data_IF_848397878602
#
_entry.id   IF_848397878602
#
_cell.length_a   1.000
_cell.length_b   1.000
_cell.length_c   1.000
_cell.angle_alpha   90.00
_cell.angle_beta   90.00
_cell.angle_gamma   90.00
#
_symmetry.space_group_name_H-M   'P 1'
#
loop_
_entity.id
_entity.type
_entity.pdbx_description
1 polymer ?
#
# COMPACT_ATOMS: atom_id res chain seq x y z
N UNK A 1 21.29 25.45 -17.03
CA UNK A 1 21.79 24.34 -15.75
C UNK A 1 21.22 23.24 -16.33
N UNK A 2 22.96 22.34 -15.86
CA UNK A 2 23.89 21.40 -15.88
C UNK A 2 22.65 19.96 -15.30
N UNK A 3 21.89 19.40 -15.56
CA UNK A 3 21.20 18.34 -15.85
C UNK A 3 21.67 17.44 -13.94
N UNK A 4 23.01 17.32 -14.09
CA UNK A 4 23.94 17.05 -12.76
C UNK A 4 24.00 17.33 -11.34
N UNK A 5 23.41 18.66 -11.48
CA UNK A 5 23.73 19.64 -10.31
C UNK A 5 21.82 19.38 -9.41
N UNK A 6 21.04 19.27 -10.21
CA UNK A 6 20.02 18.97 -9.74
C UNK A 6 20.14 17.16 -9.06
N UNK A 7 20.41 16.57 -9.94
CA UNK A 7 20.28 15.49 -9.08
C UNK A 7 21.38 15.00 -7.94
N UNK A 8 22.97 15.35 -8.03
CA UNK A 8 23.91 15.33 -6.99
C UNK A 8 22.60 16.17 -5.58
N UNK A 9 22.52 17.56 -5.66
CA UNK A 9 21.42 18.23 -4.68
C UNK A 9 20.69 17.55 -4.33
N UNK A 10 19.50 16.50 -4.61
CA UNK A 10 18.47 15.80 -4.65
C UNK A 10 19.50 14.80 -3.51
N UNK A 11 19.91 13.98 -4.12
CA UNK A 11 20.83 13.14 -3.05
C UNK A 11 21.36 13.62 -1.69
N UNK A 12 21.52 14.31 -2.28
CA UNK A 12 22.44 15.01 -0.87
C UNK A 12 21.07 15.31 0.31
N UNK A 13 20.29 16.17 -0.24
CA UNK A 13 18.91 16.17 0.95
C UNK A 13 18.77 15.34 1.54
N UNK A 14 18.50 14.15 0.48
CA UNK A 14 17.79 12.89 0.97
C UNK A 14 18.50 11.94 2.13
N UNK A 15 20.18 12.44 1.32
CA UNK A 15 21.07 12.09 2.69
C UNK A 15 20.58 12.23 3.64
N UNK A 16 20.96 13.91 4.08
CA UNK A 16 20.97 14.44 4.97
C UNK A 16 19.22 14.32 5.93
N UNK A 17 18.39 14.15 5.17
CA UNK A 17 16.92 13.52 5.81
C UNK A 17 17.02 12.32 6.55
N UNK A 18 17.89 11.24 6.33
CA UNK A 18 17.97 9.82 6.08
C UNK A 18 18.44 10.17 7.86
N UNK A 19 20.32 10.91 7.62
CA UNK A 19 20.72 10.47 8.72
C UNK A 19 20.30 11.42 10.05
N UNK A 20 19.79 12.63 9.54
CA UNK A 20 19.29 13.07 11.01
C UNK A 20 18.30 12.34 11.67
N UNK A 21 17.06 11.33 10.36
CA UNK A 21 15.99 10.56 10.86
C UNK A 21 16.96 9.71 11.98
N UNK A 22 17.41 8.95 10.90
CA UNK A 22 18.98 7.94 12.47
C UNK A 22 18.84 8.53 13.81
N UNK A 23 19.44 9.78 13.78
CA UNK A 23 19.50 10.50 14.77
C UNK A 23 18.06 10.36 15.88
N UNK A 24 17.43 10.82 15.01
CA UNK A 24 16.11 10.77 15.96
C UNK A 24 15.88 9.44 16.75
N UNK A 25 15.61 8.83 15.51
CA UNK A 25 15.04 7.36 16.37
C UNK A 25 16.13 6.42 17.30
N UNK A 26 17.51 6.73 17.46
CA UNK A 26 18.15 6.34 17.58
C UNK A 26 18.96 7.30 19.38
N UNK A 27 17.65 8.06 19.56
CA UNK A 27 17.34 9.18 20.84
C UNK A 27 16.80 8.47 21.75
N UNK A 28 17.00 8.06 22.85
CA UNK A 28 16.61 7.54 24.17
C UNK A 28 15.29 8.52 24.38
N UNK A 29 13.82 7.56 25.04
CA UNK A 29 12.84 8.60 25.42
C UNK A 29 12.92 9.45 26.45
N UNK A 30 11.87 9.90 26.44
CA UNK A 30 12.35 11.33 27.35
C UNK A 30 10.27 11.58 27.63
N UNK A 31 10.55 11.96 29.05
CA UNK A 31 8.91 13.04 28.98
C UNK A 31 8.29 13.58 28.19
N UNK A 32 9.21 14.50 27.85
CA UNK A 32 8.76 14.87 26.78
C UNK A 32 8.16 14.42 25.07
N UNK A 33 8.48 13.03 25.26
CA UNK A 33 8.42 12.23 23.75
C UNK A 33 6.88 12.33 23.47
N UNK A 34 6.36 12.44 22.50
CA UNK A 34 4.87 12.05 22.32
C UNK A 34 4.85 10.41 21.94
N UNK A 35 3.53 9.52 22.06
CA UNK A 35 3.49 8.41 22.04
C UNK A 35 4.01 7.72 20.97
N UNK A 36 3.44 8.76 19.82
CA UNK A 36 4.01 8.65 18.20
C UNK A 36 5.72 8.35 17.99
N UNK A 37 6.11 8.86 18.75
CA UNK A 37 7.58 8.92 18.49
C UNK A 37 8.42 7.73 19.37
N UNK A 38 7.76 7.52 20.44
CA UNK A 38 8.37 6.03 21.47
C UNK A 38 7.82 4.62 20.10
N UNK A 39 6.79 5.02 19.51
CA UNK A 39 6.51 3.71 18.11
C UNK A 39 7.26 3.73 17.61
N UNK A 40 7.69 4.80 16.47
CA UNK A 40 8.89 5.02 15.45
C UNK A 40 10.14 4.46 16.10
N UNK A 41 10.37 5.04 17.15
CA UNK A 41 12.03 4.49 17.85
C UNK A 41 11.86 2.86 18.08
N UNK A 42 10.51 2.09 18.67
CA UNK A 42 10.26 1.13 19.09
C UNK A 42 10.46 0.51 17.89
N UNK A 43 9.95 0.48 16.23
CA UNK A 43 9.78 0.05 15.65
C UNK A 43 11.20 -0.21 14.48
N UNK A 44 12.03 0.91 14.94
CA UNK A 44 13.25 1.49 14.24
C UNK A 44 13.93 0.15 15.22
N UNK A 45 14.22 0.01 16.23
CA UNK A 45 14.75 -1.01 17.19
C UNK A 45 14.57 -2.13 16.68
N UNK A 46 13.31 -2.48 16.50
CA UNK A 46 12.77 -4.05 16.45
C UNK A 46 13.57 -4.52 14.99
N UNK A 47 13.28 -3.50 13.77
CA UNK A 47 13.69 -3.32 12.44
C UNK A 47 15.34 -3.35 12.37
N UNK A 48 16.16 -2.86 13.45
CA UNK A 48 17.67 -3.24 12.98
C UNK A 48 18.37 -4.49 13.68
N UNK A 49 17.07 -5.18 14.35
CA UNK A 49 17.42 -5.94 15.14
C UNK A 49 17.74 -7.74 14.28
N UNK A 50 18.76 -7.84 13.44
CA UNK A 50 18.81 -8.64 12.80
C UNK A 50 19.28 -10.08 13.36
N UNK A 51 19.64 -9.90 14.72
CA UNK A 51 19.88 -11.21 15.13
C UNK A 51 18.63 -12.01 15.53
N UNK A 52 17.56 -11.54 16.33
CA UNK A 52 15.89 -11.37 16.38
C UNK A 52 15.12 -12.51 14.58
N UNK A 53 15.83 -10.98 13.93
CA UNK A 53 15.18 -11.55 12.67
C UNK A 53 15.64 -12.70 11.68
N UNK A 54 16.82 -13.53 12.20
CA UNK A 54 16.91 -14.55 11.87
C UNK A 54 16.50 -15.73 12.59
N UNK A 55 16.55 -15.58 13.93
CA UNK A 55 15.99 -16.24 14.68
C UNK A 55 14.82 -16.62 14.17
N UNK A 56 13.63 -16.22 14.40
CA UNK A 56 12.67 -16.19 13.59
C UNK A 56 12.52 -16.48 12.32
N UNK A 57 13.18 -15.97 11.43
CA UNK A 57 13.32 -16.97 10.09
C UNK A 57 12.10 -16.54 9.05
N UNK A 58 11.48 -17.43 8.96
CA UNK A 58 9.93 -17.18 7.92
C UNK A 58 8.67 -17.64 8.44
N UNK A 59 8.79 -18.10 9.51
CA UNK A 59 8.03 -18.41 10.53
C UNK A 59 6.96 -17.14 10.48
N UNK A 60 6.89 -15.97 10.51
CA UNK A 60 6.26 -14.87 10.90
C UNK A 60 4.87 -14.30 9.50
N UNK A 61 6.41 -14.87 8.53
CA UNK A 61 5.12 -15.14 7.26
C UNK A 61 4.21 -16.34 7.09
N UNK A 62 5.21 -17.44 7.51
CA UNK A 62 4.07 -18.37 7.18
C UNK A 62 3.00 -18.90 8.34
N UNK A 63 2.93 -18.10 9.64
CA UNK A 63 1.51 -17.69 10.48
C UNK A 63 0.88 -16.84 10.28
N UNK A 64 0.89 -15.73 9.06
CA UNK A 64 0.43 -14.35 8.49
C UNK A 64 -0.22 -15.52 7.17
N UNK A 65 0.31 -16.40 6.14
CA UNK A 65 -0.58 -16.41 5.55
C UNK A 65 -1.20 -18.24 5.83
N UNK A 66 -1.12 -18.41 7.08
CA UNK A 66 -2.68 -19.16 7.57
C UNK A 66 -3.48 -18.77 7.92
N UNK A 67 -3.52 -17.31 8.14
CA UNK A 67 -4.78 -16.35 8.60
C UNK A 67 -5.66 -16.04 7.27
N UNK A 68 -4.85 -16.02 6.24
CA UNK A 68 -5.54 -15.95 4.41
C UNK A 68 -5.59 -17.44 4.00
N UNK A 69 -6.08 -18.49 4.85
CA UNK A 69 -6.40 -19.68 4.24
C UNK A 69 -5.26 -20.09 3.33
N UNK A 70 -3.99 -19.82 3.70
CA UNK A 70 -2.95 -20.46 3.57
C UNK A 70 -1.95 -19.59 1.86
N UNK A 71 -0.91 -20.34 1.04
CA UNK A 71 -0.70 -19.88 -0.04
C UNK A 71 -0.97 -21.35 -0.80
N UNK A 72 -1.64 -21.87 -1.81
CA UNK A 72 -1.90 -23.17 -2.32
C UNK A 72 -0.62 -24.05 -2.71
N UNK A 73 0.33 -23.13 -3.22
CA UNK A 73 1.42 -23.92 -3.45
C UNK A 73 2.46 -24.48 -2.53
N UNK A 74 2.29 -23.64 -1.12
CA UNK A 74 2.71 -25.11 0.03
C UNK A 74 1.91 -26.15 0.12
N UNK A 75 0.38 -26.22 0.37
CA UNK A 75 -0.64 -27.59 0.71
C UNK A 75 0.28 -28.10 0.26
N UNK A 76 0.57 -29.16 1.38
CA UNK A 76 0.84 -30.43 0.98
C UNK A 76 -0.10 -31.53 -0.25
N UNK A 77 -1.62 -31.11 0.37
CA UNK A 77 -2.66 -32.45 0.05
C UNK A 77 -3.00 -31.48 -0.90
N UNK A 78 -2.48 -32.09 -2.67
CA UNK A 78 -2.72 -31.91 -3.78
C UNK A 78 -3.88 -31.87 -4.06
N UNK A 79 -4.97 -32.49 -3.53
CA UNK A 79 -6.30 -32.68 -3.62
C UNK A 79 -7.56 -31.50 -3.18
N UNK A 80 -6.64 -30.67 -2.02
CA UNK A 80 -7.76 -29.42 -1.63
C UNK A 80 -7.99 -28.87 -2.49
N UNK A 81 -9.57 -28.40 -2.75
CA UNK A 81 -10.51 -27.76 -3.63
C UNK A 81 -10.17 -26.37 -2.97
N UNK A 82 -10.50 -25.47 -4.42
CA UNK A 82 -10.06 -24.28 -4.35
C UNK A 82 -11.60 -23.57 -4.29
N UNK A 83 -12.43 -24.37 -4.74
CA UNK A 83 -14.16 -24.23 -5.17
C UNK A 83 -14.57 -22.80 -5.22
N UNK A 84 -14.39 -22.89 -3.45
CA UNK A 84 -14.95 -21.70 -2.17
C UNK A 84 -14.05 -20.71 -2.14
N UNK A 85 -13.11 -20.65 -2.99
CA UNK A 85 -12.19 -19.37 -3.18
C UNK A 85 -12.89 -17.98 -3.44
N UNK A 86 -13.28 -17.31 -2.58
CA UNK A 86 -13.71 -15.82 -3.46
C UNK A 86 -12.47 -14.77 -3.17
N UNK A 87 -12.31 -14.13 -4.18
CA UNK A 87 -11.26 -12.88 -4.46
C UNK A 87 -11.52 -12.02 -3.26
N UNK A 88 -12.85 -11.80 -3.09
CA UNK A 88 -13.44 -10.26 -2.51
C UNK A 88 -13.56 -10.79 -1.28
N UNK A 89 -13.79 -11.75 -0.66
CA UNK A 89 -13.61 -12.25 0.63
C UNK A 89 -12.34 -12.41 0.88
N UNK A 90 -11.12 -12.79 0.29
CA UNK A 90 -10.01 -12.95 0.77
C UNK A 90 -9.45 -11.06 0.47
N UNK A 91 -9.94 -10.47 0.05
CA UNK A 91 -9.25 -8.73 -0.02
C UNK A 91 -9.89 -8.38 1.04
N UNK A 92 -11.28 -8.30 1.37
CA UNK A 92 -11.72 -7.90 3.04
C UNK A 92 -10.98 -8.81 4.06
N UNK A 93 -10.58 -9.69 4.43
CA UNK A 93 -9.45 -10.24 4.97
C UNK A 93 -7.82 -9.82 4.93
N UNK A 94 -7.71 -9.48 3.56
CA UNK A 94 -6.72 -8.87 3.74
C UNK A 94 -6.66 -7.42 4.02
N UNK A 95 -7.27 -6.55 3.91
CA UNK A 95 -7.63 -5.20 4.49
C UNK A 95 -7.40 -5.69 5.82
N UNK A 96 -8.33 -6.48 6.78
CA UNK A 96 -8.47 -6.64 8.36
C UNK A 96 -7.05 -7.02 8.43
N UNK A 97 -6.34 -7.41 8.13
CA UNK A 97 -4.87 -7.87 8.37
C UNK A 97 -4.24 -6.70 8.09
N UNK A 98 -4.34 -5.48 8.00
CA UNK A 98 -3.69 -4.24 7.34
C UNK A 98 -2.52 -4.44 6.01
N UNK A 99 -3.39 -5.71 4.75
CA UNK A 99 -2.40 -5.68 3.31
C UNK A 99 -3.01 -5.05 2.41
N UNK A 100 -1.93 -4.78 1.15
CA UNK A 100 -3.01 -3.92 0.37
C UNK A 100 -4.26 -4.74 -0.49
N UNK A 101 -4.96 -4.13 -0.54
CA UNK A 101 -6.48 -4.23 -1.56
C UNK A 101 -6.35 -4.06 -2.54
N UNK A 102 -5.04 -3.91 -3.28
CA UNK A 102 -5.40 -3.63 -4.84
C UNK A 102 -4.72 -4.44 -5.57
N UNK A 103 -4.48 -5.90 -5.66
CA UNK A 103 -4.38 -7.18 -5.92
C UNK A 103 -5.09 -7.42 -7.33
N UNK A 104 -6.28 -7.82 -7.26
CA UNK A 104 -7.63 -7.76 -8.20
C UNK A 104 -7.79 -6.34 -9.00
N UNK A 105 -8.55 -5.58 -7.76
CA UNK A 105 -8.87 -3.92 -8.28
C UNK A 105 -8.62 -3.13 -7.30
N UNK A 106 -8.12 -2.30 -7.80
CA UNK A 106 -8.32 -1.11 -6.88
C UNK A 106 -9.08 -0.49 -6.32
N UNK A 107 -8.89 0.07 -4.62
CA UNK A 107 -10.05 0.69 -4.30
C UNK A 107 -9.21 2.08 -3.31
N UNK A 108 -9.47 3.03 -3.28
CA UNK A 108 -9.41 3.87 -2.46
C UNK A 108 -10.56 5.15 -2.26
N UNK A 109 -10.10 5.95 -1.38
CA UNK A 109 -11.20 7.09 -1.18
C UNK A 109 -10.58 8.34 -1.35
N UNK A 110 -10.76 8.83 -2.37
CA UNK A 110 -10.08 10.49 -2.72
C UNK A 110 -10.97 11.56 -2.54
N UNK A 111 -10.71 12.61 -3.09
CA UNK A 111 -11.25 14.10 -3.04
C UNK A 111 -11.76 13.36 -4.67
N UNK A 112 -13.54 13.99 -4.45
CA UNK A 112 -14.08 14.11 -6.34
C UNK A 112 -13.50 15.26 -6.81
N UNK A 113 -13.31 14.73 -8.42
CA UNK A 113 -12.49 15.52 -9.18
C UNK A 113 -13.38 16.72 -9.78
N UNK A 114 -14.67 16.62 -9.58
CA UNK A 114 -15.37 17.79 -9.99
C UNK A 114 -15.61 18.88 -8.53
N UNK A 115 -15.85 17.99 -7.63
CA UNK A 115 -16.15 18.69 -6.52
C UNK A 115 -15.34 18.41 -4.90
N UNK A 116 -14.80 19.50 -4.92
CA UNK A 116 -13.43 19.33 -3.63
C UNK A 116 -13.52 19.29 -2.06
N UNK A 117 -15.17 19.47 -2.44
CA UNK A 117 -15.90 19.19 -0.75
C UNK A 117 -16.49 18.25 -0.51
N UNK A 118 -16.28 17.14 -1.40
CA UNK A 118 -16.73 15.72 -1.44
C UNK A 118 -15.43 14.59 -1.26
N UNK A 119 -15.56 13.55 -0.45
CA UNK A 119 -14.67 12.57 -0.60
C UNK A 119 -15.83 11.51 -1.31
N UNK A 120 -15.08 10.59 -2.13
CA UNK A 120 -15.39 9.77 -2.87
C UNK A 120 -14.85 8.15 -3.02
N UNK A 121 -15.63 7.42 -3.08
CA UNK A 121 -15.33 5.77 -3.60
C UNK A 121 -14.62 5.46 -4.62
N UNK A 122 -13.19 5.28 -5.19
CA UNK A 122 -12.50 5.40 -6.35
C UNK A 122 -12.08 3.64 -6.45
N UNK A 123 -12.73 3.26 -7.94
CA UNK A 123 -12.62 1.68 -8.53
C UNK A 123 -11.57 1.81 -9.54
N UNK A 124 -10.09 1.34 -9.55
CA UNK A 124 -9.64 1.63 -10.45
C UNK A 124 -8.79 -0.15 -10.83
N UNK A 125 -8.10 0.10 -12.03
CA UNK A 125 -7.33 -1.23 -12.03
C UNK A 125 -6.42 -1.54 -11.34
N UNK A 126 -6.07 -2.23 -11.04
CA UNK A 126 -4.97 -3.49 -10.24
C UNK A 126 -3.63 -2.55 -10.32
N UNK A 127 -2.95 -2.66 -9.27
CA UNK A 127 -1.34 -2.97 -8.93
C UNK A 127 -1.05 -3.78 -9.25
N UNK A 128 -0.04 -3.76 -10.18
CA UNK A 128 0.63 -5.44 -10.97
C UNK A 128 1.69 -5.56 -9.53
N UNK A 129 2.35 -6.81 -9.44
CA UNK A 129 3.39 -7.19 -9.00
C UNK A 129 5.09 -6.95 -9.77
N UNK A 130 4.82 -6.85 -10.91
CA UNK A 130 6.22 -6.24 -11.92
C UNK A 130 5.08 -4.90 -12.48
N UNK A 131 5.84 -4.24 -12.71
CA UNK A 131 5.49 -3.12 -13.87
C UNK A 131 4.95 -3.65 -15.39
N UNK A 132 3.74 -2.84 -15.88
CA UNK A 132 3.08 -3.41 -17.15
C UNK A 132 3.84 -3.87 -17.73
N UNK A 133 4.97 -2.28 -18.16
CA UNK A 133 5.54 -2.31 -19.64
C UNK A 133 6.69 -3.60 -19.76
N UNK A 134 6.93 -4.26 -18.21
CA UNK A 134 7.58 -5.45 -18.84
C UNK A 134 6.84 -6.99 -18.54
N UNK A 135 5.36 -7.00 -18.30
CA UNK A 135 4.45 -8.30 -18.11
C UNK A 135 4.30 -8.61 -19.52
N UNK A 136 3.41 -7.21 -20.03
CA UNK A 136 3.22 -7.50 -21.67
C UNK A 136 3.80 -8.01 -22.70
N UNK A 137 5.29 -7.82 -22.10
CA UNK A 137 5.86 -8.71 -23.14
C UNK A 137 6.08 -10.21 -23.40
N UNK A 138 5.19 -10.90 -22.21
CA UNK A 138 4.60 -12.54 -21.98
C UNK A 138 6.00 -12.87 -21.50
N UNK A 139 5.51 -14.23 -21.20
CA UNK A 139 6.27 -15.15 -20.27
C UNK A 139 7.82 -15.36 -20.90
N UNK A 140 8.00 -15.60 -21.98
CA UNK A 140 9.45 -15.81 -22.43
C UNK A 140 10.08 -14.60 -22.14
N UNK A 141 10.04 -13.26 -21.72
CA UNK A 141 10.81 -11.82 -21.75
C UNK A 141 12.03 -12.24 -20.29
N UNK A 142 13.10 -12.04 -20.73
CA UNK A 142 14.09 -11.84 -19.88
C UNK A 142 13.42 -11.76 -18.47
N UNK A 143 12.91 -10.04 -18.28
CA UNK A 143 12.82 -9.81 -17.18
C UNK A 143 11.37 -10.46 -16.42
N UNK A 144 10.49 -10.70 -17.01
CA UNK A 144 9.44 -11.68 -16.75
C UNK A 144 9.81 -13.44 -16.12
N UNK A 145 10.57 -13.70 -16.89
CA UNK A 145 11.70 -15.06 -16.38
C UNK A 145 12.20 -14.59 -14.98
N UNK A 146 13.06 -13.30 -14.83
CA UNK A 146 13.98 -12.81 -13.61
C UNK A 146 12.75 -12.70 -12.76
N UNK A 147 11.67 -12.57 -12.98
CA UNK A 147 10.16 -12.38 -11.90
C UNK A 147 9.70 -14.00 -11.45
N UNK A 148 9.85 -14.65 -12.29
CA UNK A 148 9.00 -15.83 -12.35
C UNK A 148 10.24 -16.66 -11.30
N UNK A 149 11.33 -16.50 -11.74
CA UNK A 149 12.45 -17.27 -10.80
C UNK A 149 12.31 -16.71 -9.23
N UNK A 150 11.87 -15.70 -9.14
CA UNK A 150 11.80 -14.94 -8.00
C UNK A 150 10.49 -15.26 -7.26
N UNK A 151 9.57 -15.32 -7.37
CA UNK A 151 8.59 -16.10 -7.28
C UNK A 151 8.49 -17.64 -6.93
N UNK A 152 9.32 -18.61 -7.55
CA UNK A 152 9.82 -19.86 -7.39
C UNK A 152 10.42 -19.64 -6.25
N UNK A 153 11.95 -19.13 -6.26
CA UNK A 153 13.05 -18.93 -5.31
C UNK A 153 12.43 -18.57 -4.04
N UNK A 154 10.99 -17.88 -3.87
CA UNK A 154 10.35 -17.25 -2.47
C UNK A 154 9.54 -18.35 -2.50
N UNK A 155 8.74 -19.32 -2.94
CA UNK A 155 7.90 -20.12 -2.42
C UNK A 155 8.87 -21.60 -2.19
N UNK A 156 9.96 -21.74 -2.54
CA UNK A 156 11.04 -23.05 -2.28
C UNK A 156 11.35 -22.47 -0.78
N UNK A 157 11.85 -20.83 -0.32
CA UNK A 157 12.39 -20.45 0.68
C UNK A 157 11.17 -20.81 1.75
N UNK A 158 9.48 -21.04 1.30
CA UNK A 158 8.94 -21.55 2.20
C UNK A 158 8.47 -22.72 2.62
N UNK A 159 8.96 -23.62 1.93
CA UNK A 159 8.73 -25.45 1.86
C UNK A 159 8.61 -25.54 0.48
N UNK A 160 8.08 -24.68 -0.44
CA UNK A 160 7.25 -25.44 -1.64
C UNK A 160 7.96 -26.71 -2.44
N UNK A 161 7.56 -27.41 -2.65
CA UNK A 161 7.94 -28.83 -3.88
C UNK A 161 8.65 -27.43 -4.72
N UNK A 162 9.67 -27.80 -5.91
CA UNK A 162 9.98 -27.03 -6.41
C UNK A 162 9.20 -27.05 -7.76
N UNK A 163 8.95 -28.62 -8.57
CA UNK A 163 8.59 -28.87 -9.36
C UNK A 163 6.50 -28.10 -9.54
N UNK A 164 6.19 -28.42 -8.06
CA UNK A 164 5.19 -27.83 -7.87
C UNK A 164 4.99 -26.47 -7.92
N UNK A 165 5.80 -25.83 -7.79
CA UNK A 165 6.05 -23.91 -7.19
C UNK A 165 6.01 -24.05 -8.73
N UNK A 166 7.18 -24.44 -9.57
CA UNK A 166 6.73 -24.05 -11.34
C UNK A 166 5.99 -24.30 -11.84
N UNK A 167 5.52 -24.88 -11.67
CA UNK A 167 4.09 -25.53 -12.40
C UNK A 167 2.61 -24.15 -11.67
N UNK A 168 2.48 -24.42 -10.85
CA UNK A 168 1.32 -23.47 -10.19
C UNK A 168 1.56 -21.91 -10.13
N UNK A 169 2.91 -21.30 -10.22
CA UNK A 169 3.50 -20.17 -10.16
C UNK A 169 3.69 -19.54 -11.58
N UNK A 170 3.57 -20.50 -12.23
CA UNK A 170 3.33 -19.93 -13.96
C UNK A 170 2.32 -20.16 -14.45
N UNK A 171 1.43 -20.20 -13.87
CA UNK A 171 0.21 -20.43 -14.33
C UNK A 171 -0.46 -19.06 -13.30
N UNK A 172 -0.09 -18.58 -12.26
CA UNK A 172 -0.20 -17.15 -11.42
C UNK A 172 0.36 -16.07 -12.64
N UNK A 173 1.42 -16.35 -12.78
CA UNK A 173 2.06 -15.60 -13.73
C UNK A 173 1.61 -15.04 -14.90
N UNK A 174 1.06 -16.04 -15.52
CA UNK A 174 0.05 -15.98 -16.73
C UNK A 174 -1.44 -15.56 -16.31
N UNK A 175 -2.07 -15.32 -15.76
CA UNK A 175 -2.98 -14.35 -15.21
C UNK A 175 -2.58 -12.98 -14.67
N UNK A 176 -1.47 -13.27 -14.01
CA UNK A 176 -0.80 -11.74 -13.63
C UNK A 176 -0.33 -10.73 -15.24
N UNK A 177 0.31 -11.93 -16.13
CA UNK A 177 0.30 -10.93 -17.45
C UNK A 177 -1.45 -10.93 -17.99
N UNK A 178 -2.32 -11.73 -18.08
CA UNK A 178 -3.39 -11.24 -18.39
C UNK A 178 -3.85 -10.24 -17.72
N UNK A 179 -3.93 -9.54 -16.15
CA UNK A 179 -4.25 -8.44 -16.02
C UNK A 179 -3.32 -7.37 -16.78
N UNK A 180 -2.42 -7.28 -17.20
CA UNK A 180 -1.53 -6.02 -17.44
C UNK A 180 -1.97 -5.80 -18.75
N UNK A 181 -1.87 -6.98 -19.90
CA UNK A 181 -2.49 -7.14 -20.65
C UNK A 181 -4.01 -6.13 -21.17
N UNK A 182 -5.12 -6.07 -20.20
CA UNK A 182 -6.79 -5.66 -19.80
C UNK A 182 -5.98 -3.66 -18.97
N UNK A 183 -5.10 -3.94 -18.64
CA UNK A 183 -4.97 -2.54 -17.78
C UNK A 183 -4.48 -1.79 -18.74
N UNK A 184 -4.80 -0.25 -18.67
CA UNK A 184 -4.47 1.08 -19.72
C UNK A 184 -3.26 1.53 -19.18
N UNK A 185 -2.60 1.30 -20.45
CA UNK A 185 -1.46 2.71 -20.21
C UNK A 185 -1.26 3.50 -19.55
N UNK A 186 0.53 4.63 -19.05
CA UNK A 186 0.17 5.10 -18.43
C UNK A 186 -0.58 6.82 -19.02
N UNK A 187 -0.28 6.73 -20.63
CA UNK A 187 0.01 7.55 -21.42
C UNK A 187 -2.19 7.94 -21.68
N UNK A 188 -2.80 6.91 -21.41
CA UNK A 188 -4.11 6.62 -22.08
C UNK A 188 -4.67 7.30 -20.83
N UNK A 189 -3.94 7.60 -19.91
CA UNK A 189 -4.68 8.01 -18.26
C UNK A 189 -4.70 8.94 -17.93
N UNK A 190 -4.16 9.98 -19.04
CA UNK A 190 -3.69 11.45 -18.63
C UNK A 190 -4.96 12.12 -18.51
N UNK A 191 -6.01 11.75 -19.50
CA UNK A 191 -7.20 12.66 -19.30
C UNK A 191 -8.10 12.32 -18.68
N UNK A 192 -8.43 13.34 -17.14
CA UNK A 192 -9.10 13.19 -16.45
C UNK A 192 -10.42 12.71 -16.40
N UNK A 193 -11.24 13.85 -17.66
CA UNK A 193 -12.89 12.96 -18.08
C UNK A 193 -12.58 11.63 -18.20
N UNK A 194 -11.67 11.08 -18.58
CA UNK A 194 -12.10 9.69 -19.60
C UNK A 194 -12.17 8.87 -18.10
N UNK A 195 -11.26 9.60 -17.06
CA UNK A 195 -11.49 8.46 -15.71
C UNK A 195 -12.54 9.00 -15.11
N UNK A 196 -13.25 9.93 -15.45
CA UNK A 196 -14.33 10.60 -14.42
C UNK A 196 -15.39 9.58 -14.56
N UNK A 197 -16.00 8.24 -14.27
CA UNK A 197 -17.16 7.85 -14.42
C UNK A 197 -18.01 7.47 -13.49
N UNK A 198 -18.97 8.54 -13.11
CA UNK A 198 -19.44 8.46 -11.57
C UNK A 198 -20.75 7.53 -11.89
N UNK A 199 -20.84 6.57 -10.85
CA UNK A 199 -22.49 5.70 -10.76
C UNK A 199 -22.48 5.96 -8.92
N UNK A 200 -23.25 4.96 -8.80
CA UNK A 200 -23.44 4.42 -7.14
C UNK A 200 -23.89 3.02 -7.77
N UNK A 201 -23.57 2.47 -6.00
CA UNK A 201 -23.41 1.30 -5.42
C UNK A 201 -24.70 0.06 -6.07
N UNK A 202 -25.54 0.91 -5.74
CA UNK A 202 -26.91 0.19 -5.93
C UNK A 202 -27.14 0.31 -7.68
N UNK A 203 -26.54 1.28 -8.68
CA UNK A 203 -26.35 1.10 -10.11
C UNK A 203 -25.55 -0.13 -10.42
N UNK A 204 -24.06 -0.09 -9.60
CA UNK A 204 -23.44 -1.48 -9.88
C UNK A 204 -24.09 -2.61 -9.06
N UNK A 205 -24.65 -2.65 -8.54
CA UNK A 205 -26.08 -4.12 -7.84
C UNK A 205 -26.89 -4.79 -9.30
N UNK A 206 -27.59 -3.28 -9.75
CA UNK A 206 -28.36 -3.93 -10.72
C UNK A 206 -28.18 -4.08 -12.28
N UNK A 207 -26.78 -3.62 -12.08
CA UNK A 207 -26.57 -3.32 -13.64
C UNK A 207 -27.54 -2.65 -14.51
N UNK A 208 -27.81 -1.69 -14.34
CA UNK A 208 -28.70 -1.10 -14.73
C UNK A 208 -28.01 -0.03 -15.97
N UNK A 209 -26.86 0.33 -16.28
CA UNK A 209 -26.56 0.96 -17.17
C UNK A 209 -24.90 0.70 -18.14
N UNK A 210 -25.41 -0.95 -17.59
CA UNK A 210 -24.29 -2.03 -18.40
C UNK A 210 -22.59 -1.17 -18.01
N UNK A 211 -22.64 -0.80 -17.36
CA UNK A 211 -21.31 -0.68 -16.77
C UNK A 211 -20.51 -1.58 -15.75
N UNK A 212 -21.31 -2.43 -15.04
CA UNK A 212 -20.75 -3.28 -14.56
C UNK A 212 -21.35 -5.07 -15.42
N UNK A 213 -20.67 -5.64 -15.80
CA UNK A 213 -20.74 -7.07 -16.60
C UNK A 213 -20.89 -7.89 -15.73
N UNK A 214 -22.54 -8.31 -14.98
CA UNK A 214 -22.25 -9.71 -14.60
C UNK A 214 -22.20 -11.02 -15.92
N UNK A 215 -20.79 -11.56 -15.27
CA UNK A 215 -20.86 -12.59 -16.83
C UNK A 215 -21.69 -13.89 -15.68
N UNK A 216 -22.71 -14.39 -16.03
CA UNK A 216 -23.51 -15.89 -16.36
C UNK A 216 -22.56 -16.69 -15.87
N UNK A 217 -22.12 -17.04 -14.90
CA UNK A 217 -21.25 -17.88 -14.50
C UNK A 217 -21.98 -19.16 -13.19
N UNK A 218 -21.81 -20.24 -13.28
CA UNK A 218 -22.30 -21.00 -12.15
C UNK A 218 -21.99 -20.37 -10.53
N UNK A 219 -20.59 -19.82 -10.42
CA UNK A 219 -20.46 -19.08 -9.32
C UNK A 219 -19.95 -17.58 -9.39
N UNK A 220 -20.50 -16.78 -8.59
CA UNK A 220 -20.30 -15.58 -8.71
C UNK A 220 -18.80 -14.90 -8.66
N UNK A 221 -18.48 -14.49 -9.80
CA UNK A 221 -17.29 -13.71 -9.94
C UNK A 221 -16.85 -12.30 -9.04
N UNK A 222 -17.90 -11.86 -9.10
CA UNK A 222 -18.13 -10.26 -8.58
C UNK A 222 -18.51 -10.47 -7.32
N UNK A 223 -18.42 -9.56 -5.99
CA UNK A 223 -19.42 -9.52 -5.11
C UNK A 223 -20.56 -9.73 -5.54
N UNK A 224 -21.56 -10.55 -4.88
CA UNK A 224 -23.46 -10.50 -4.65
C UNK A 224 -23.78 -8.91 -4.60
N UNK A 225 -23.18 -8.23 -3.62
CA UNK A 225 -23.70 -7.10 -3.27
C UNK A 225 -22.24 -6.12 -3.40
N UNK A 226 -22.26 -5.28 -4.49
CA UNK A 226 -21.45 -4.10 -4.01
C UNK A 226 -21.44 -3.67 -2.80
N UNK A 227 -22.33 -3.01 -2.16
CA UNK A 227 -22.80 -2.21 -1.21
C UNK A 227 -22.55 -3.22 -0.05
N UNK A 228 -22.42 -4.30 -0.30
CA UNK A 228 -21.77 -5.71 1.29
C UNK A 228 -20.13 -5.37 1.06
N UNK A 229 -19.92 -5.58 -0.14
CA UNK A 229 -18.57 -5.58 -0.17
C UNK A 229 -17.21 -4.38 0.16
N UNK A 230 -18.45 -3.09 -0.16
CA UNK A 230 -17.11 -1.96 0.07
C UNK A 230 -18.01 -1.57 1.65
N UNK A 231 -19.03 -2.00 2.43
CA UNK A 231 -19.24 -2.01 3.58
C UNK A 231 -18.02 -2.54 4.91
N UNK A 232 -18.20 -3.60 4.24
CA UNK A 232 -17.16 -4.83 5.09
C UNK A 232 -15.46 -4.27 4.31
N UNK A 233 -15.28 -3.78 3.52
CA UNK A 233 -13.82 -2.61 3.23
C UNK A 233 -13.73 -1.66 4.83
N UNK A 234 -14.84 -1.49 4.52
CA UNK A 234 -14.69 0.14 5.02
C UNK A 234 -15.02 0.05 6.81
N UNK A 235 -16.00 -0.66 7.26
CA UNK A 235 -16.26 -0.97 8.38
C UNK A 235 -15.48 -1.97 9.19
N UNK A 236 -15.47 -3.10 8.38
CA UNK A 236 -15.15 -4.52 9.04
C UNK A 236 -13.02 -4.40 9.19
N UNK A 237 -12.49 -3.30 8.51
CA UNK A 237 -10.91 -2.68 8.71
C UNK A 237 -11.40 -1.93 10.34
N UNK A 238 -12.32 -0.77 10.61
CA UNK A 238 -12.78 -0.26 11.75
C UNK A 238 -13.08 -1.08 12.27
N UNK A 239 -13.29 -2.14 13.01
CA UNK A 239 -13.91 -3.07 13.64
C UNK A 239 -12.63 -3.86 14.68
N UNK A 240 -11.28 -3.26 14.30
CA UNK A 240 -9.82 -3.84 15.15
C UNK A 240 -9.99 -2.74 16.50
N UNK A 241 -11.42 -1.98 17.09
CA UNK A 241 -10.91 -1.24 18.17
C UNK A 241 -11.94 -1.72 19.31
N UNK A 242 -11.96 -3.02 19.63
CA UNK A 242 -12.41 -3.50 20.81
C UNK A 242 -12.41 -2.24 22.02
N UNK A 243 -12.00 -1.34 21.84
CA UNK A 243 -11.86 -0.42 23.13
C UNK A 243 -12.41 1.60 22.71
N UNK A 244 -12.80 1.41 21.35
CA UNK A 244 -13.18 2.74 20.57
C UNK A 244 -14.30 2.51 20.20
N UNK A 245 -15.17 2.87 20.50
CA UNK A 245 -16.52 3.30 19.85
C UNK A 245 -16.53 3.96 18.77
N UNK A 246 -16.41 3.22 17.21
CA UNK A 246 -16.23 4.18 16.11
C UNK A 246 -17.68 4.30 15.86
N UNK A 247 -18.18 5.14 15.35
CA UNK A 247 -19.52 4.94 14.71
C UNK A 247 -19.68 4.89 13.36
N UNK A 248 -20.45 3.24 12.99
CA UNK A 248 -19.61 2.58 11.68
C UNK A 248 -20.45 3.66 10.40
N UNK A 249 -19.70 4.03 9.31
CA UNK A 249 -19.75 4.39 8.19
C UNK A 249 -21.01 3.76 7.79
N UNK A 250 -22.38 4.69 7.52
CA UNK A 250 -23.39 3.94 6.78
C UNK A 250 -22.95 3.97 5.57
N UNK A 251 -22.50 2.70 5.02
CA UNK A 251 -22.58 2.36 3.23
C UNK A 251 -23.82 2.18 2.93
N UNK A 252 -24.56 2.44 1.75
CA UNK A 252 -25.65 2.13 0.89
C UNK A 252 -26.00 2.24 -0.18
N UNK A 253 -26.94 1.78 -1.07
CA UNK A 253 -27.40 2.02 -2.53
C UNK A 253 -26.57 3.50 -2.90
N UNK A 254 -27.10 4.34 -2.49
CA UNK A 254 -26.66 5.72 -2.82
C UNK A 254 -25.34 6.13 -3.24
N UNK A 255 -24.47 5.75 -2.20
CA UNK A 255 -22.97 6.23 -2.07
C UNK A 255 -22.84 5.47 -3.35
N UNK A 256 -21.56 7.30 -3.53
CA UNK A 256 -21.13 7.51 -4.92
C UNK A 256 -20.00 6.72 -5.34
N UNK A 257 -19.70 6.02 -6.29
CA UNK A 257 -18.50 5.56 -6.84
C UNK A 257 -17.74 6.48 -7.91
N UNK A 258 -16.67 6.68 -7.97
CA UNK A 258 -16.08 7.04 -9.72
C UNK A 258 -15.38 5.81 -10.06
N UNK A 259 -15.89 4.89 -11.44
CA UNK A 259 -15.19 4.17 -11.92
C UNK A 259 -14.08 4.59 -12.69
N UNK A 260 -12.76 4.81 -12.47
CA UNK A 260 -11.82 5.46 -13.67
C UNK A 260 -11.59 4.53 -14.47
N UNK A 261 -11.73 3.25 -14.39
CA UNK A 261 -11.44 2.22 -15.99
C UNK A 261 -12.33 1.31 -16.09
N UNK A 262 -13.43 2.05 -16.82
CA UNK A 262 -14.44 0.51 -16.67
C UNK A 262 -14.59 -0.28 -17.73
N UNK A 263 -13.44 -0.05 -18.98
CA UNK A 263 -12.89 -1.36 -19.81
C UNK A 263 -12.22 -2.02 -19.02
N UNK A 264 -11.53 -1.57 -17.85
CA UNK A 264 -11.00 -3.03 -16.62
C UNK A 264 -11.54 -3.33 -16.39
N UNK A 265 -12.87 -2.98 -15.76
CA UNK A 265 -13.38 -3.73 -14.65
C UNK A 265 -14.36 -4.53 -15.87
N UNK A 266 -14.76 -4.25 -16.97
CA UNK A 266 -15.67 -5.27 -17.48
C UNK A 266 -14.39 -6.55 -17.77
N UNK A 267 -13.31 -6.14 -18.29
CA UNK A 267 -12.21 -7.23 -18.82
C UNK A 267 -11.84 -7.84 -17.44
N UNK A 268 -11.41 -7.68 -16.48
CA UNK A 268 -11.17 -8.32 -15.35
C UNK A 268 -12.20 -9.24 -14.73
N UNK A 269 -13.85 -8.68 -14.57
CA UNK A 269 -14.71 -10.18 -14.85
C UNK A 269 -14.72 -11.30 -15.59
N UNK A 270 -14.42 -10.91 -16.69
CA UNK A 270 -14.39 -11.58 -17.81
C UNK A 270 -13.33 -12.78 -17.54
N UNK A 271 -12.16 -12.27 -17.15
CA UNK A 271 -10.87 -12.71 -16.98
C UNK A 271 -10.77 -13.69 -15.59
N UNK A 272 -11.28 -13.37 -14.69
CA UNK A 272 -11.90 -14.15 -13.21
C UNK A 272 -12.68 -15.37 -13.81
N UNK A 273 -14.09 -14.91 -14.41
CA UNK A 273 -14.25 -16.17 -14.86
C UNK A 273 -13.91 -16.98 -15.86
N UNK A 274 -13.36 -17.02 -16.20
CA UNK A 274 -11.68 -17.81 -16.96
C UNK A 274 -10.94 -18.69 -15.89
N UNK A 275 -10.28 -17.95 -15.43
CA UNK A 275 -9.45 -18.23 -14.34
C UNK A 275 -9.63 -19.33 -13.29
N UNK A 276 -9.03 -20.43 -12.90
CA UNK A 276 -9.32 -21.58 -12.27
C UNK A 276 -9.43 -20.91 -10.46
N UNK A 277 -10.04 -20.78 -9.42
CA UNK A 277 -9.94 -20.17 -8.31
C UNK A 277 -8.34 -20.44 -7.50
N UNK A 278 -8.08 -21.61 -7.79
CA UNK A 278 -6.75 -21.55 -7.15
C UNK A 278 -5.57 -20.68 -8.21
N UNK A 279 -5.58 -20.50 -9.45
CA UNK A 279 -4.93 -19.83 -9.50
C UNK A 279 -4.62 -18.48 -9.21
N UNK A 280 -6.19 -17.90 -9.27
CA UNK A 280 -6.34 -16.45 -8.22
C UNK A 280 -5.91 -16.47 -6.90
N UNK A 281 -5.91 -17.34 -5.83
CA UNK A 281 -5.49 -17.50 -4.82
C UNK A 281 -4.12 -17.76 -4.84
N UNK A 282 -3.47 -18.45 -5.53
CA UNK A 282 -1.59 -18.62 -5.92
C UNK A 282 -1.34 -17.37 -6.15
N UNK A 283 -1.85 -16.51 -7.13
CA UNK A 283 -1.60 -14.83 -7.50
C UNK A 283 -1.91 -13.77 -6.01
N UNK A 284 -2.99 -13.65 -5.15
CA UNK A 284 -3.16 -12.94 -4.25
C UNK A 284 -2.11 -13.35 -3.24
N UNK A 285 -2.25 -14.47 -2.42
CA UNK A 285 -0.82 -15.25 -1.74
C UNK A 285 0.40 -14.39 -2.02
N UNK A 286 1.19 -14.92 -3.25
CA UNK A 286 2.32 -14.32 -3.53
C UNK A 286 2.57 -12.51 -3.78
N UNK A 287 1.28 -12.11 -3.82
CA UNK A 287 1.33 -10.85 -3.57
C UNK A 287 1.81 -10.37 -2.03
N UNK A 288 1.14 -10.97 -1.35
CA UNK A 288 1.41 -11.07 0.34
C UNK A 288 2.58 -11.35 0.55
N UNK A 289 3.04 -12.58 0.00
CA UNK A 289 4.79 -12.72 0.15
C UNK A 289 5.58 -11.86 -0.31
N UNK A 290 5.39 -11.47 -1.09
CA UNK A 290 6.20 -10.12 -2.24
C UNK A 290 6.15 -9.27 -1.08
N UNK A 291 5.19 -8.51 -0.78
CA UNK A 291 5.50 -7.24 0.18
C UNK A 291 6.06 -7.61 1.72
N UNK A 292 6.15 -7.96 1.90
CA UNK A 292 6.89 -9.13 3.44
C UNK A 292 7.91 -9.57 3.32
N UNK A 293 8.84 -10.05 1.70
CA UNK A 293 10.06 -10.95 1.72
C UNK A 293 11.43 -9.49 2.22
N UNK A 294 10.88 -8.33 2.01
CA UNK A 294 12.06 -7.36 2.55
C UNK A 294 11.98 -7.41 3.83
N UNK A 295 11.32 -7.51 5.12
CA UNK A 295 11.70 -7.68 6.49
C UNK A 295 11.53 -8.78 7.01
N UNK A 296 12.19 -10.05 6.48
CA UNK A 296 12.49 -11.18 6.67
C UNK A 296 14.09 -11.33 6.82
N UNK A 297 14.47 -12.61 7.20
CA UNK A 297 15.78 -12.97 7.51
C UNK A 297 16.31 -12.93 6.14
N UNK A 298 18.15 -13.06 6.16
CA UNK A 298 18.80 -12.52 5.03
C UNK A 298 18.65 -14.02 3.84
N UNK A 299 18.53 -15.14 4.51
CA UNK A 299 18.00 -15.45 3.08
C UNK A 299 16.90 -15.12 1.60
N UNK A 300 15.50 -14.34 2.68
CA UNK A 300 14.71 -13.62 1.70
C UNK A 300 15.27 -12.84 1.22
N UNK A 301 16.15 -11.80 1.74
CA UNK A 301 16.87 -10.74 1.45
C UNK A 301 17.88 -11.07 -0.12
N UNK A 302 18.04 -12.51 0.20
CA UNK A 302 19.20 -12.87 -1.40
C UNK A 302 18.39 -12.92 -2.17
N UNK A 303 17.32 -13.48 -1.94
CA UNK A 303 16.41 -13.66 -3.28
C UNK A 303 16.27 -12.45 -3.68
N UNK A 304 15.44 -11.56 -2.76
CA UNK A 304 15.03 -10.33 -3.33
C UNK A 304 16.13 -9.49 -4.16
N UNK A 305 17.38 -9.52 -3.43
CA UNK A 305 18.51 -8.97 -4.53
C UNK A 305 19.14 -9.44 -5.69
N UNK A 306 18.90 -11.13 -5.91
CA UNK A 306 18.87 -11.41 -7.20
C UNK A 306 18.20 -11.04 -8.00
N UNK A 307 16.37 -10.85 -7.53
CA UNK A 307 15.86 -10.18 -8.68
C UNK A 307 15.91 -8.85 -8.88
N UNK A 308 16.63 -8.00 -8.02
CA UNK A 308 16.29 -6.54 -7.78
C UNK A 308 17.82 -6.10 -8.71
N UNK A 309 19.15 -7.18 -9.35
CA UNK A 309 19.87 -7.34 -9.73
C UNK A 309 19.68 -7.74 -11.08
N UNK A 310 18.70 -8.07 -11.71
CA UNK A 310 18.25 -8.67 -12.62
C UNK A 310 17.24 -7.67 -13.58
N UNK A 311 16.56 -6.57 -12.68
CA UNK A 311 15.77 -6.26 -13.23
C UNK A 311 16.51 -4.36 -13.51
N UNK A 312 17.28 -4.38 -12.35
CA UNK A 312 17.55 -2.91 -12.31
C UNK A 312 19.14 -2.56 -13.01
N UNK A 313 19.93 -3.69 -12.68
CA UNK A 313 21.33 -3.62 -12.50
C UNK A 313 21.84 -3.36 -10.89
N UNK A 314 21.45 -3.43 -10.01
CA UNK A 314 22.24 -2.89 -8.77
C UNK A 314 22.30 -3.84 -7.96
N UNK A 315 23.71 -4.31 -8.09
CA UNK A 315 24.14 -5.77 -7.03
C UNK A 315 24.21 -5.15 -5.26
N UNK A 316 24.43 -4.06 -5.07
CA UNK A 316 24.70 -3.71 -3.56
C UNK A 316 23.49 -3.96 -3.17
N UNK A 317 23.53 -4.12 -1.86
CA UNK A 317 22.31 -3.91 -1.01
C UNK A 317 22.74 -2.66 -0.19
N UNK A 318 21.75 -1.91 0.48
CA UNK A 318 21.26 -0.91 1.41
C UNK A 318 21.61 -1.21 2.46
N UNK A 319 22.69 -0.48 3.25
CA UNK A 319 22.59 -0.96 4.83
C UNK A 319 21.02 -1.13 5.42
N UNK A 320 21.38 -1.72 6.75
CA UNK A 320 20.03 -2.28 7.40
C UNK A 320 19.24 -1.00 7.89
N UNK A 321 19.88 -0.08 8.84
CA UNK A 321 19.68 0.76 9.32
C UNK A 321 19.37 2.11 8.52
N UNK A 322 19.77 2.09 7.09
CA UNK A 322 19.37 3.03 6.05
C UNK A 322 17.67 2.64 5.71
N UNK A 323 17.27 1.60 5.27
CA UNK A 323 16.19 0.62 5.11
C UNK A 323 15.01 1.18 6.13
N UNK A 324 15.69 0.81 7.12
CA UNK A 324 14.86 0.79 8.70
C UNK A 324 14.70 1.99 9.24
N UNK A 325 15.43 3.29 8.74
CA UNK A 325 15.09 5.05 8.52
C UNK A 325 13.83 4.99 8.11
N UNK A 326 13.68 4.55 6.76
CA UNK A 326 12.96 4.37 5.94
C UNK A 326 11.70 4.07 5.91
N UNK A 327 10.95 2.58 6.48
CA UNK A 327 10.36 2.52 7.31
C UNK A 327 9.52 2.92 8.26
N UNK A 328 10.27 3.63 9.27
CA UNK A 328 9.92 4.01 10.20
C UNK A 328 9.46 5.49 10.04
N UNK A 329 9.12 6.12 8.75
CA UNK A 329 8.53 7.38 8.29
C UNK A 329 9.15 8.36 7.62
N UNK A 330 10.98 8.29 7.71
CA UNK A 330 12.06 8.98 6.88
C UNK A 330 12.35 9.06 5.54
N UNK A 331 11.25 8.02 5.03
CA UNK A 331 11.56 7.81 3.65
C UNK A 331 10.54 8.31 2.50
N UNK A 332 11.33 8.48 1.02
CA UNK A 332 11.30 8.73 -0.04
C UNK A 332 9.48 8.52 -0.10
N UNK A 333 8.59 7.57 0.17
CA UNK A 333 7.74 6.81 0.32
C UNK A 333 6.58 6.81 1.22
N UNK A 334 7.38 7.29 2.46
CA UNK A 334 6.54 7.00 3.74
C UNK A 334 5.17 8.04 3.43
N UNK A 335 4.34 7.16 3.28
CA UNK A 335 3.10 7.75 3.00
C UNK A 335 1.91 6.56 4.16
N UNK A 336 2.89 5.59 4.98
CA UNK A 336 2.13 5.06 5.41
C UNK A 336 1.94 5.95 7.42
N UNK A 337 1.59 5.20 8.51
CA UNK A 337 0.99 5.27 9.43
C UNK A 337 2.41 6.07 9.93
N UNK A 338 3.57 5.49 10.04
CA UNK A 338 4.76 6.10 10.44
C UNK A 338 4.87 7.97 9.79
N UNK A 339 4.51 8.29 9.00
CA UNK A 339 5.47 9.49 8.45
C UNK A 339 4.75 10.82 9.59
N UNK A 340 3.62 10.84 10.02
CA UNK A 340 3.47 11.90 10.85
C UNK A 340 4.10 11.81 11.88
N UNK A 341 4.40 10.76 12.53
CA UNK A 341 5.77 10.92 13.73
C UNK A 341 6.46 11.30 13.19
N UNK A 342 7.25 10.52 12.43
CA UNK A 342 8.50 10.72 12.10
C UNK A 342 8.46 12.76 11.29
N UNK A 343 7.35 12.81 10.75
CA UNK A 343 7.37 14.04 10.24
C UNK A 343 7.41 15.11 11.59
N UNK A 344 6.95 14.94 12.38
CA UNK A 344 6.28 15.47 13.97
C UNK A 344 7.78 15.53 14.36
N UNK A 345 8.74 14.10 14.63
CA UNK A 345 9.90 14.55 15.04
C UNK A 345 11.11 15.31 14.78
N UNK A 346 11.13 15.35 13.76
CA UNK A 346 11.79 16.32 11.96
C UNK A 346 11.57 17.38 12.37
N UNK A 347 10.21 18.31 12.23
CA UNK A 347 10.22 19.22 12.44
C UNK A 347 10.24 19.89 13.55
N UNK A 348 9.79 19.05 14.87
CA UNK A 348 10.21 19.86 16.40
C UNK A 348 11.40 19.82 16.54
N UNK A 349 12.32 19.31 15.83
CA UNK A 349 14.03 19.06 15.71
C UNK A 349 14.68 19.75 15.87
N UNK A 350 14.47 20.17 13.62
CA UNK A 350 15.21 20.76 13.09
C UNK A 350 14.62 21.61 12.14
N UNK A 351 13.36 22.30 11.67
CA UNK A 351 12.50 23.01 11.67
C UNK A 351 11.97 24.56 12.22
N UNK A 352 12.63 25.43 11.61
CA UNK A 352 12.53 26.93 12.16
C UNK A 352 10.79 27.54 12.13
N UNK A 353 10.27 27.57 13.00
CA UNK A 353 8.70 28.58 12.55
C UNK A 353 8.83 30.05 11.78
N UNK A 354 10.08 30.14 11.86
CA UNK A 354 10.72 31.62 10.62
C UNK A 354 10.52 31.27 9.41
N UNK A 355 11.42 29.96 9.39
CA UNK A 355 11.68 29.39 7.87
C UNK A 355 10.47 28.62 7.02
N UNK A 356 9.17 28.46 8.24
CA UNK A 356 8.25 28.29 7.28
C UNK A 356 7.19 29.52 6.72
N UNK A 357 7.55 30.54 7.92
CA UNK A 357 7.10 31.97 7.33
C UNK A 357 7.66 32.44 6.17
N UNK A 358 8.93 32.67 5.68
CA UNK A 358 10.13 32.86 4.84
C UNK A 358 9.24 31.83 3.47
N UNK A 359 9.22 30.92 3.55
CA UNK A 359 8.41 30.20 2.26
C UNK A 359 6.97 30.52 2.35
N UNK A 360 6.24 30.94 3.00
CA UNK A 360 4.94 31.25 2.43
C UNK A 360 4.97 32.61 2.10
N UNK A 361 5.93 33.55 2.77
CA UNK A 361 6.22 34.91 1.59
C UNK A 361 6.89 34.77 0.63
N UNK A 362 7.63 33.84 0.55
CA UNK A 362 8.50 33.62 -1.36
C UNK A 362 6.60 32.73 -1.96
N UNK A 363 6.11 32.04 -1.75
CA UNK A 363 5.18 31.58 -2.23
C UNK A 363 4.20 32.81 -2.59
N UNK A 364 3.93 33.38 -1.79
CA UNK A 364 2.87 35.00 -1.55
C UNK A 364 3.04 35.29 -3.19
N UNK A 365 4.65 36.07 -2.92
CA UNK A 365 5.06 36.62 -4.37
C UNK A 365 5.19 36.06 -5.66
N UNK A 366 5.43 34.65 -5.64
CA UNK A 366 5.62 34.07 -6.70
C UNK A 366 3.89 33.90 -7.43
N UNK A 367 2.76 33.77 -6.34
CA UNK A 367 1.28 33.95 -6.81
C UNK A 367 1.13 35.42 -7.27
N UNK A 368 1.54 36.49 -6.79
CA UNK A 368 1.43 37.73 -7.24
C UNK A 368 2.19 38.19 -8.23
N UNK A 369 3.11 37.59 -8.59
CA UNK A 369 3.99 37.71 -10.04
C UNK A 369 3.46 36.56 -11.33
N UNK A 370 2.58 35.89 -11.07
CA UNK A 370 2.03 34.71 -11.74
C UNK A 370 0.75 35.39 -12.40
N UNK A 371 -0.32 36.11 -10.85
CA UNK A 371 -1.17 37.18 -11.33
C UNK A 371 -0.83 38.05 -12.63
N UNK A 372 0.21 38.97 -12.29
CA UNK A 372 0.83 39.90 -13.42
C UNK A 372 1.12 39.09 -14.56
N UNK A 373 1.51 38.23 -14.75
CA UNK A 373 1.83 37.19 -16.54
C UNK A 373 0.40 36.97 -16.46
N UNK A 374 -0.35 36.30 -16.06
CA UNK A 374 -1.69 36.42 -16.49
C UNK A 374 -2.56 38.24 -17.27
N UNK A 375 -2.26 38.78 -16.66
CA UNK A 375 -2.85 40.23 -16.96
C UNK A 375 -2.16 39.90 -18.82
N UNK A 376 -0.72 40.42 -18.84
CA UNK A 376 -0.03 40.36 -19.42
C UNK A 376 0.09 39.62 -20.93
N UNK A 377 -1.16 38.31 -20.95
CA UNK A 377 -0.77 36.78 -22.09
C UNK A 377 -1.67 38.01 -22.79
N UNK A 378 -1.26 38.03 -24.58
CA UNK A 378 -1.80 38.59 -25.27
C UNK A 378 -2.52 37.63 -26.31
N UNK A 379 -2.19 36.68 -25.82
CA UNK A 379 -3.27 34.73 -26.62
C UNK A 379 -5.04 34.69 -25.85
N UNK A 380 -4.57 35.09 -24.41
CA UNK A 380 -5.89 34.96 -23.65
C UNK A 380 -6.74 36.25 -23.74
N UNK A 381 -7.99 35.04 -24.21
CA UNK A 381 -9.59 36.34 -24.06
C UNK A 381 -9.33 36.75 -22.66
N UNK A 382 -9.89 37.62 -22.77
CA UNK A 382 -11.14 38.91 -21.04
C UNK A 382 -11.45 37.88 -20.21
N UNK A 383 -12.20 36.76 -20.85
CA UNK A 383 -13.17 35.95 -19.47
C UNK A 383 -12.39 34.74 -19.10
N UNK A 384 -11.59 33.83 -20.49
CA UNK A 384 -10.15 33.74 -19.30
C UNK A 384 -9.58 33.86 -18.88
N UNK A 385 -9.08 35.27 -18.88
CA UNK A 385 -8.13 35.75 -17.96
C UNK A 385 -8.77 36.15 -16.23
N UNK A 386 -10.52 36.04 -16.42
CA UNK A 386 -10.52 36.10 -15.23
C UNK A 386 -11.03 34.86 -14.28
N UNK A 387 -11.05 34.20 -15.45
CA UNK A 387 -11.09 32.56 -15.00
C UNK A 387 -10.07 31.91 -14.47
N UNK A 388 -8.92 32.14 -14.80
CA UNK A 388 -7.78 31.82 -14.26
C UNK A 388 -7.71 32.80 -13.28
N UNK A 389 -7.72 33.75 -13.25
CA UNK A 389 -7.43 34.53 -11.92
C UNK A 389 -8.25 33.85 -10.78
N UNK A 390 -9.43 33.68 -10.77
CA UNK A 390 -9.85 33.20 -9.87
C UNK A 390 -9.69 31.94 -9.39
N UNK A 391 -9.24 31.37 -10.58
CA UNK A 391 -8.28 29.69 -9.85
C UNK A 391 -7.46 30.24 -8.84
N UNK A 392 -6.49 31.27 -9.54
CA UNK A 392 -5.40 31.46 -8.61
C UNK A 392 -5.73 32.46 -7.33
N UNK A 393 -6.55 32.99 -7.25
CA UNK A 393 -7.63 33.13 -5.79
C UNK A 393 -7.61 31.92 -5.27
N UNK A 394 -8.37 31.03 -5.69
CA UNK A 394 -8.65 30.10 -4.59
C UNK A 394 -7.66 28.53 -4.99
N UNK A 395 -6.74 28.76 -5.15
CA UNK A 395 -5.72 28.17 -4.55
C UNK A 395 -4.90 27.70 -3.49
N UNK A 396 -5.45 26.82 -2.44
CA UNK A 396 -4.89 26.38 -1.39
C UNK A 396 -3.23 26.37 -1.32
N UNK A 397 -2.32 26.56 -0.53
CA UNK A 397 -1.11 26.30 -0.34
C UNK A 397 -0.76 25.29 0.63
N UNK A 398 -0.33 24.10 0.59
CA UNK A 398 0.57 23.47 1.53
C UNK A 398 2.02 23.16 1.77
N UNK A 399 2.48 24.47 2.72
CA UNK A 399 3.73 24.62 2.33
C UNK A 399 4.62 24.06 3.77
N UNK A 400 5.83 23.65 4.23
CA UNK A 400 6.31 22.84 4.62
C UNK A 400 5.66 21.99 5.42
N UNK A 401 4.99 21.94 6.53
CA UNK A 401 4.19 20.67 7.34
C UNK A 401 2.81 21.53 7.45
N UNK A 402 1.96 20.71 7.76
CA UNK A 402 0.92 21.01 8.90
C UNK A 402 1.22 21.44 10.21
N UNK A 403 0.21 22.29 10.76
CA UNK A 403 0.53 22.72 12.39
C UNK A 403 -0.14 21.88 13.31
N UNK A 404 -0.69 20.44 13.30
CA UNK A 404 -0.87 19.68 13.38
C UNK A 404 0.24 18.83 14.22
N UNK A 405 1.30 18.89 13.18
CA UNK A 405 2.27 17.90 13.24
C UNK A 405 3.51 18.15 14.15
N UNK A 406 2.75 19.60 15.33
CA UNK A 406 4.17 20.08 16.29
C UNK A 406 2.73 20.37 17.90
N UNK A 407 1.14 19.55 17.07
CA UNK A 407 1.21 19.15 18.58
C UNK A 407 0.83 17.90 19.07
N UNK A 408 1.02 17.58 20.32
CA UNK A 408 1.09 16.15 20.89
C UNK A 408 -0.55 15.37 20.29
N UNK A 409 -1.96 16.04 20.78
CA UNK A 409 -2.63 15.48 21.14
C UNK A 409 -3.37 15.18 19.82
N UNK A 410 -2.97 15.94 18.46
CA UNK A 410 -3.41 15.94 17.33
C UNK A 410 -2.09 14.31 16.66
N UNK A 411 -0.91 14.36 16.83
CA UNK A 411 -0.08 13.60 16.34
C UNK A 411 -0.73 12.19 16.84
N UNK A 412 -0.63 12.18 18.28
CA UNK A 412 -0.60 10.87 19.02
C UNK A 412 -1.95 10.24 18.50
N UNK A 413 -3.01 11.22 18.56
CA UNK A 413 -4.60 10.75 17.98
C UNK A 413 -4.25 10.29 16.69
N UNK A 414 -3.85 10.70 15.78
CA UNK A 414 -3.38 9.51 14.40
C UNK A 414 -2.95 8.58 14.43
N UNK A 415 -1.92 7.99 15.66
CA UNK A 415 -1.69 6.80 15.90
C UNK A 415 -2.23 6.03 16.71
N UNK A 416 -2.85 6.90 17.64
CA UNK A 416 -3.80 5.42 18.52
C UNK A 416 -4.39 4.38 18.54
N UNK A 417 -4.58 3.98 17.13
CA UNK A 417 -4.72 2.66 17.31
C UNK A 417 -3.58 1.67 16.57
N UNK A 418 -3.14 2.39 15.98
CA UNK A 418 -1.53 1.69 15.43
C UNK A 418 -0.67 1.11 17.26
N UNK A 419 -0.81 1.66 18.11
CA UNK A 419 -0.29 2.02 19.59
C UNK A 419 -0.28 0.38 20.39
N UNK A 420 -1.87 0.57 19.82
CA UNK A 420 -2.82 -0.46 20.58
C UNK A 420 -2.65 -1.88 20.08
N UNK A 421 -2.64 -2.37 18.80
CA UNK A 421 -2.14 -3.63 17.71
C UNK A 421 -1.01 -4.04 18.40
N UNK A 422 0.34 -2.86 18.28
CA UNK A 422 1.57 -3.48 18.80
C UNK A 422 1.47 -4.04 20.19
N UNK A 423 1.36 -2.96 20.87
CA UNK A 423 0.72 -4.13 22.69
C UNK A 423 0.25 -5.21 22.64
N UNK A 424 -1.01 -5.37 22.28
CA UNK A 424 -2.01 -6.63 21.68
C UNK A 424 -0.89 -7.71 21.11
N UNK A 425 -0.33 -7.61 19.98
CA UNK A 425 0.83 -8.10 19.40
C UNK A 425 1.74 -8.79 20.74
N UNK A 426 2.28 -8.05 21.46
CA UNK A 426 3.18 -8.16 22.59
C UNK A 426 2.66 -8.87 23.34
N UNK A 427 1.29 -8.43 23.95
CA UNK A 427 0.44 -9.01 24.79
C UNK A 427 0.22 -10.84 24.33
N UNK A 428 0.26 -11.15 22.79
CA UNK A 428 -0.28 -12.09 22.62
C UNK A 428 0.78 -13.26 22.70
N UNK A 429 2.14 -12.16 22.26
CA UNK A 429 3.48 -13.31 22.29
C UNK A 429 3.97 -13.87 23.70
N UNK A 430 3.50 -12.83 24.49
CA UNK A 430 3.57 -13.13 26.35
C UNK A 430 2.57 -13.85 26.59
N UNK A 431 0.88 -14.15 26.43
CA UNK A 431 0.46 -15.43 27.03
C UNK A 431 0.76 -16.65 25.88
N UNK A 432 1.48 -16.55 24.34
CA UNK A 432 2.08 -17.73 24.02
C UNK A 432 3.26 -18.12 24.62
N UNK A 433 4.00 -17.17 25.00
CA UNK A 433 5.59 -18.02 26.38
C UNK A 433 4.88 -18.40 27.72
N UNK A 434 3.54 -17.82 28.04
CA UNK A 434 2.91 -18.07 29.26
C UNK A 434 2.51 -19.43 29.48
N UNK A 435 1.95 -20.19 28.40
CA UNK A 435 0.93 -21.32 27.68
C UNK A 435 2.36 -22.71 27.27
N UNK A 436 3.69 -21.85 26.86
CA UNK A 436 4.53 -23.07 26.99
C UNK A 436 5.57 -22.86 27.85
N UNK A 437 5.09 -22.29 28.87
CA UNK A 437 5.76 -21.91 29.98
C UNK A 437 5.37 -23.18 31.43
N UNK A 438 3.89 -22.70 31.07
CA UNK A 438 2.54 -23.66 31.97
C UNK A 438 2.72 -24.92 31.34
N UNK A 439 3.08 -25.46 30.42
CA UNK A 439 2.85 -26.75 29.35
C UNK A 439 3.86 -27.64 29.78
N UNK A 440 5.16 -26.92 30.08
CA UNK A 440 6.34 -27.39 30.37
C UNK A 440 6.61 -27.82 31.55
N UNK A 441 6.04 -27.22 32.65
CA UNK A 441 5.80 -27.28 34.09
C UNK A 441 4.51 -28.37 34.37
N UNK A 442 3.86 -28.40 33.65
CA UNK A 442 2.90 -29.52 33.37
C UNK A 442 3.20 -31.08 32.95
N UNK A 443 4.43 -30.78 32.36
CA UNK A 443 4.74 -32.05 31.97
C UNK A 443 5.92 -32.52 32.28
N UNK A 444 6.82 -31.77 33.04
CA UNK A 444 7.99 -31.79 33.95
C UNK A 444 7.45 -32.43 35.31
N UNK A 445 6.52 -33.12 35.85
CA UNK A 445 6.04 -33.69 36.68
C UNK A 445 5.34 -35.21 36.31
N UNK A 446 6.22 -36.18 36.18
CA UNK A 446 6.27 -37.42 35.95
C UNK A 446 7.43 -38.17 36.16
#
# INVERSE_FOLDING_TARGET
MYPGFDLIRKYFYISLVIERGRALLEKNDTEKCFDADKMSRRWYTECINETKIEELGVQPLLDSLKVFGGWPVLDEDSSKSYDSFKWYEQTTLLNKEGFSLNYIMSHYIDTDDKNNSYRVIKLDQTSLGMSREYLIKGFDDKDVQAYYQYMVDAAQLLGADETKARQQLKESLMFEIALANISAPREERRDANKLYNPTTLGEMDNDENGKVVHVKTNEPVLPPSWVSYIDGLVNDGLNYKDDVEVDGISINSDEKVIIRNPVFLKNVTMLLAKTDAKVIANYMAWRVVKSRLNVLNKAAEDIRQKYSKAITGVASKQPTWKKCVGSAGFGKYSYTSGAGAAGSMYVRTYFKPEEKQEMLNMISYIRKSFGRILDNLPWMDAETKTQAKQKLEKMDQFIAYPDELTDQESVDGLHKGIYIYLVKLLLLLLDLIKSIFLTSLILGFN
#
